data_IF_257907455731
#
_entry.id   IF_257907455731
#
_cell.length_a   1.000
_cell.length_b   1.000
_cell.length_c   1.000
_cell.angle_alpha   90.00
_cell.angle_beta   90.00
_cell.angle_gamma   90.00
#
_symmetry.space_group_name_H-M   'P 1'
#
loop_
_entity.id
_entity.type
_entity.pdbx_description
1 polymer ?
#
# COMPACT_ATOMS: atom_id res chain seq x y z
N UNK A 1 -16.50 1.16 -12.02
CA UNK A 1 -15.62 1.66 -12.59
C UNK A 1 -16.47 2.71 -13.64
N UNK A 2 -16.09 4.49 -12.64
CA UNK A 2 -16.40 5.43 -13.43
C UNK A 2 -15.49 6.17 -13.75
N UNK A 3 -14.93 6.15 -14.74
CA UNK A 3 -14.06 6.76 -15.42
C UNK A 3 -14.46 8.06 -15.65
N UNK A 4 -13.73 9.52 -15.41
CA UNK A 4 -14.23 10.60 -15.42
C UNK A 4 -12.61 11.09 -16.69
N UNK A 5 -13.41 11.67 -18.02
CA UNK A 5 -12.43 12.00 -18.99
C UNK A 5 -11.95 13.19 -18.59
N UNK A 6 -10.86 13.15 -18.42
CA UNK A 6 -10.05 15.36 -18.54
C UNK A 6 -8.59 14.23 -19.79
N UNK A 7 -8.87 15.63 -20.30
CA UNK A 7 -7.61 15.53 -21.38
C UNK A 7 -7.11 14.55 -22.11
N UNK A 8 -8.14 13.76 -22.61
CA UNK A 8 -7.61 12.35 -23.06
C UNK A 8 -7.22 11.52 -22.40
N UNK A 9 -6.89 11.68 -21.09
CA UNK A 9 -6.54 10.47 -19.95
C UNK A 9 -7.40 10.01 -19.90
N UNK A 10 -7.71 8.91 -19.70
CA UNK A 10 -8.56 7.84 -18.20
C UNK A 10 -7.76 7.91 -17.21
N UNK A 11 -7.93 9.23 -16.77
CA UNK A 11 -7.70 9.38 -15.20
C UNK A 11 -9.00 8.12 -14.43
N UNK A 12 -7.99 7.06 -13.86
CA UNK A 12 -8.22 6.46 -12.96
C UNK A 12 -8.29 6.70 -11.71
N UNK A 13 -9.41 7.75 -11.22
CA UNK A 13 -9.67 8.09 -10.43
C UNK A 13 -10.29 7.34 -9.43
N UNK A 14 -9.36 6.62 -8.14
CA UNK A 14 -9.71 6.18 -7.36
C UNK A 14 -11.21 6.11 -7.04
N UNK A 15 -12.30 5.38 -6.67
CA UNK A 15 -13.39 6.08 -6.27
C UNK A 15 -13.46 6.97 -4.63
N UNK A 16 -14.27 7.80 -4.52
CA UNK A 16 -13.97 8.46 -3.19
C UNK A 16 -14.03 7.96 -2.41
N UNK A 17 -14.89 6.83 -1.88
CA UNK A 17 -14.78 5.99 -1.13
C UNK A 17 -14.12 4.44 -1.25
N UNK A 18 -13.10 3.61 -0.96
CA UNK A 18 -12.97 2.43 -1.36
C UNK A 18 -14.18 1.66 -1.28
N UNK A 19 -14.14 0.59 -2.22
CA UNK A 19 -15.07 -0.40 -2.18
C UNK A 19 -15.80 -0.82 -0.66
N UNK A 20 -17.18 -1.29 -0.56
CA UNK A 20 -17.54 -0.97 0.75
C UNK A 20 -17.23 -2.48 1.42
N UNK A 21 -17.06 -3.71 0.42
CA UNK A 21 -16.37 -4.94 1.44
C UNK A 21 -15.07 -4.44 2.34
N UNK A 22 -14.40 -3.39 1.98
CA UNK A 22 -13.34 -2.69 2.93
C UNK A 22 -14.00 -2.12 4.26
N UNK A 23 -15.33 -2.07 4.52
CA UNK A 23 -15.72 -1.95 5.85
C UNK A 23 -15.64 -2.77 6.74
N UNK A 24 -15.24 -3.90 6.21
CA UNK A 24 -14.79 -4.86 7.18
C UNK A 24 -13.82 -5.42 8.06
N UNK A 25 -13.99 -5.26 9.41
CA UNK A 25 -12.33 -5.10 9.69
C UNK A 25 -11.40 -6.74 9.62
N UNK A 26 -12.15 -7.47 9.16
CA UNK A 26 -10.98 -8.58 8.37
C UNK A 26 -10.90 -7.92 7.75
N UNK A 27 -11.16 -7.58 6.60
CA UNK A 27 -10.24 -6.68 5.33
C UNK A 27 -9.68 -5.37 5.49
N UNK A 28 -9.76 -4.92 6.19
CA UNK A 28 -8.41 -3.88 6.87
C UNK A 28 -7.52 -4.17 6.61
N UNK A 29 -6.34 -3.35 5.98
CA UNK A 29 -5.11 -3.69 5.47
C UNK A 29 -4.51 -4.20 7.13
N UNK A 30 -3.44 -4.74 7.07
CA UNK A 30 -2.79 -5.17 8.04
C UNK A 30 -1.40 -5.92 7.81
N UNK A 31 -0.52 -5.15 8.86
CA UNK A 31 0.89 -5.68 8.75
C UNK A 31 1.02 -7.24 9.05
N UNK A 32 1.82 -7.94 8.10
CA UNK A 32 2.52 -9.18 8.42
C UNK A 32 3.39 -9.09 9.51
N UNK A 33 3.03 -9.66 10.54
CA UNK A 33 4.07 -9.68 11.93
C UNK A 33 4.55 -11.10 12.05
N UNK A 34 4.77 -11.23 11.38
CA UNK A 34 5.93 -12.52 11.34
C UNK A 34 6.71 -12.32 10.36
N UNK A 35 7.02 -11.22 10.05
CA UNK A 35 8.11 -10.72 8.80
C UNK A 35 9.59 -10.15 9.96
N UNK A 36 10.56 -10.72 9.42
CA UNK A 36 11.86 -10.36 10.29
C UNK A 36 12.08 -9.23 10.40
N UNK A 37 12.21 -8.50 11.54
CA UNK A 37 12.08 -7.05 12.17
C UNK A 37 13.66 -6.61 12.20
N UNK A 38 14.17 -7.40 12.52
CA UNK A 38 15.78 -7.25 12.53
C UNK A 38 16.98 -8.27 11.52
N UNK A 39 16.91 -7.27 10.77
CA UNK A 39 17.64 -7.58 9.80
C UNK A 39 19.21 -7.14 9.55
N UNK A 40 20.42 -7.85 9.60
CA UNK A 40 21.62 -7.58 9.76
C UNK A 40 22.23 -7.63 7.77
N UNK A 41 22.85 -6.50 7.40
CA UNK A 41 23.73 -6.55 6.40
C UNK A 41 25.15 -6.70 6.93
N UNK A 42 26.17 -6.63 6.50
CA UNK A 42 27.65 -6.62 6.53
C UNK A 42 27.82 -5.06 5.79
N UNK A 43 28.95 -4.37 6.27
CA UNK A 43 29.38 -3.91 5.15
C UNK A 43 29.82 -3.63 4.02
N UNK A 44 29.06 -2.50 3.50
CA UNK A 44 29.22 -2.76 2.11
C UNK A 44 28.21 -3.66 1.61
N UNK A 45 27.32 -4.19 1.90
CA UNK A 45 26.22 -4.72 0.96
C UNK A 45 24.78 -3.76 1.83
N UNK A 46 24.00 -4.14 0.66
CA UNK A 46 22.57 -3.84 0.85
C UNK A 46 21.36 -4.46 1.67
N UNK A 47 21.37 -3.71 2.76
CA UNK A 47 19.81 -4.77 3.81
C UNK A 47 18.65 -4.81 2.63
N UNK A 48 17.88 -5.70 2.57
CA UNK A 48 17.01 -5.39 2.23
C UNK A 48 15.62 -5.77 3.11
N UNK A 49 14.69 -4.81 3.86
CA UNK A 49 13.70 -4.93 4.81
C UNK A 49 12.10 -5.27 3.76
N UNK A 50 11.88 -6.34 4.27
CA UNK A 50 10.53 -6.67 4.00
C UNK A 50 9.31 -6.14 4.74
N UNK A 51 7.96 -6.09 4.23
CA UNK A 51 7.03 -5.37 4.89
C UNK A 51 5.49 -6.35 3.74
N UNK A 52 5.35 -6.93 4.49
CA UNK A 52 4.13 -7.80 3.48
C UNK A 52 3.03 -7.34 4.29
N UNK A 53 1.78 -6.98 3.20
CA UNK A 53 0.21 -6.38 3.91
C UNK A 53 -0.24 -7.15 3.60
N UNK A 54 -1.27 -7.53 4.75
CA UNK A 54 -2.45 -7.99 3.93
C UNK A 54 -3.98 -7.68 3.30
N UNK A 55 -4.96 -7.99 2.67
CA UNK A 55 -5.64 -6.91 2.49
C UNK A 55 -5.54 -5.77 1.85
N UNK A 56 -4.39 -6.09 1.30
CA UNK A 56 -4.19 -4.28 0.76
C UNK A 56 -5.34 -4.18 -0.59
N UNK A 57 -5.31 -4.71 -1.55
CA UNK A 57 -6.51 -4.58 -2.20
C UNK A 57 -5.98 -3.84 -3.57
N UNK A 58 -7.06 -2.74 -4.02
CA UNK A 58 -6.83 -1.40 -4.64
C UNK A 58 -6.38 -0.48 -3.96
N UNK A 59 -6.17 -0.46 -2.95
CA UNK A 59 -5.51 0.49 -1.93
C UNK A 59 -3.87 0.49 -2.41
N UNK A 60 -3.35 1.89 -2.27
CA UNK A 60 -2.09 2.40 -2.18
C UNK A 60 -1.32 2.17 -1.07
N UNK A 61 -0.15 1.66 -1.03
CA UNK A 61 0.62 2.42 0.12
C UNK A 61 1.41 3.87 -0.24
N UNK A 62 0.92 4.37 0.41
CA UNK A 62 1.69 5.81 0.24
C UNK A 62 3.06 6.04 1.07
N UNK A 63 4.02 6.25 0.38
CA UNK A 63 5.22 6.79 1.20
C UNK A 63 4.18 7.63 2.26
N UNK A 64 5.14 7.74 3.67
CA UNK A 64 4.14 8.55 4.28
C UNK A 64 5.51 10.02 4.21
N UNK A 65 5.27 10.56 3.23
CA UNK A 65 5.76 11.71 3.11
C UNK A 65 5.67 12.72 3.70
N UNK A 66 6.84 12.45 5.53
CA UNK A 66 7.02 13.21 6.07
C UNK A 66 8.40 13.43 5.99
N UNK A 67 8.61 14.83 6.16
CA UNK A 67 10.16 15.62 5.82
C UNK A 67 11.04 14.73 6.56
N UNK A 68 12.06 14.05 6.18
CA UNK A 68 13.27 14.23 6.96
C UNK A 68 14.81 14.87 5.99
#
# INVERSE_FOLDING_TARGET
MTGKMRNGIVQRVPPSRPAPMYDKPTTHPTFDVTTNTRVLAAVGHTAYLHCRVHHLGDRVVSDGGGGW
#
